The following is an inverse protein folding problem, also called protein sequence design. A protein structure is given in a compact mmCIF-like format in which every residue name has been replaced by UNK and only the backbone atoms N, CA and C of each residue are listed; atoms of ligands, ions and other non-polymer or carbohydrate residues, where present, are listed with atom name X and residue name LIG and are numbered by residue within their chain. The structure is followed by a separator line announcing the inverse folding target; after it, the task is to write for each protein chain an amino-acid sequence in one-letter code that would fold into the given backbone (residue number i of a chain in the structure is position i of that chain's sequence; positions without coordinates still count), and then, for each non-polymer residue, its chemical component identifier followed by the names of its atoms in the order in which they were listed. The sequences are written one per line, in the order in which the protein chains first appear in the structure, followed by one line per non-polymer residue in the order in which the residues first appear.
data_IF_122632902031
#
_entry.id   IF_122632902031
#
_cell.length_a   1.000
_cell.length_b   1.000
_cell.length_c   1.000
_cell.angle_alpha   90.00
_cell.angle_beta   90.00
_cell.angle_gamma   90.00
#
_symmetry.space_group_name_H-M   'P 1'
#
loop_
_entity.id
_entity.type
_entity.pdbx_description
1 polymer ?
#
# COMPACT_ATOMS: atom_id res chain seq x y z
N UNK A 1 -18.50 -14.33 15.97
CA UNK A 1 -17.65 -14.88 15.72
C UNK A 1 -17.33 -15.59 14.05
N UNK A 2 -18.22 -15.46 13.20
CA UNK A 2 -17.95 -15.96 11.55
C UNK A 2 -17.89 -14.88 10.72
N UNK A 3 -18.23 -13.32 11.36
CA UNK A 3 -18.42 -12.27 10.63
C UNK A 3 -17.04 -11.61 10.37
N UNK A 4 -16.22 -11.90 11.26
CA UNK A 4 -15.01 -11.45 10.84
C UNK A 4 -14.05 -11.84 9.94
N UNK A 5 -14.07 -13.26 9.67
CA UNK A 5 -13.64 -14.09 8.29
C UNK A 5 -13.55 -13.03 7.11
N UNK A 6 -14.98 -12.85 7.02
CA UNK A 6 -15.46 -12.66 5.20
C UNK A 6 -15.11 -10.94 4.86
N UNK A 7 -14.81 -10.00 6.16
CA UNK A 7 -13.56 -8.83 6.29
C UNK A 7 -12.35 -9.47 5.94
N UNK A 8 -11.89 -10.13 6.30
CA UNK A 8 -10.70 -10.38 6.40
C UNK A 8 -9.98 -11.03 4.83
N UNK A 9 -11.55 -11.95 4.46
CA UNK A 9 -11.28 -12.66 3.25
C UNK A 9 -11.15 -10.85 1.83
N UNK A 10 -12.21 -9.85 2.60
CA UNK A 10 -12.39 -8.75 1.34
C UNK A 10 -10.92 -8.09 1.13
N UNK A 11 -10.50 -7.90 2.79
CA UNK A 11 -9.44 -6.77 2.36
C UNK A 11 -8.24 -8.18 1.94
N UNK A 12 -7.92 -9.23 2.17
CA UNK A 12 -6.92 -10.09 1.35
C UNK A 12 -7.04 -9.80 -0.02
N UNK A 13 -8.86 -9.66 -0.66
CA UNK A 13 -8.72 -10.04 -2.00
C UNK A 13 -8.43 -8.25 -2.76
N UNK A 14 -8.66 -7.23 -2.04
CA UNK A 14 -8.30 -6.20 -2.22
C UNK A 14 -6.77 -5.86 -2.39
N UNK A 15 -5.86 -6.21 -1.20
CA UNK A 15 -4.52 -6.32 -1.46
C UNK A 15 -3.67 -7.16 -2.64
N UNK A 16 -4.89 -8.53 -2.92
CA UNK A 16 -4.46 -9.42 -4.18
C UNK A 16 -4.99 -8.85 -5.50
N UNK A 17 -6.04 -8.51 -5.85
CA UNK A 17 -6.79 -7.89 -6.93
C UNK A 17 -5.96 -6.54 -7.27
N UNK A 18 -5.16 -5.79 -6.75
CA UNK A 18 -4.72 -5.15 -7.57
C UNK A 18 -3.35 -5.57 -8.23
N UNK A 19 -2.97 -7.22 -7.86
CA UNK A 19 -2.14 -7.81 -9.06
C UNK A 19 -2.63 -8.52 -9.90
N UNK A 20 -3.76 -9.08 -9.69
CA UNK A 20 -4.94 -10.02 -10.66
C UNK A 20 -5.59 -9.96 -11.90
N UNK A 21 -6.06 -8.58 -11.84
CA UNK A 21 -6.92 -7.57 -12.62
C UNK A 21 -6.65 -7.86 -14.37
N UNK A 22 -5.41 -8.34 -14.54
CA UNK A 22 -4.57 -7.96 -16.09
C UNK A 22 -4.48 -9.16 -16.71
N UNK A 23 -4.58 -10.69 -16.15
CA UNK A 23 -4.08 -11.38 -17.29
C UNK A 23 -4.70 -12.76 -16.84
N UNK A 24 -5.97 -13.18 -18.07
CA UNK A 24 -6.88 -14.58 -17.78
C UNK A 24 -7.68 -14.44 -19.25
N UNK A 25 -7.36 -14.72 -20.25
CA UNK A 25 -8.55 -15.74 -20.89
C UNK A 25 -7.77 -16.19 -22.00
N UNK A 26 -8.29 -17.86 -22.03
CA UNK A 26 -7.54 -18.66 -22.68
C UNK A 26 -7.24 -18.90 -24.29
N UNK A 27 -6.55 -19.52 -25.26
CA UNK A 27 -6.63 -20.16 -25.89
C UNK A 27 -5.69 -20.48 -26.89
N UNK A 28 -4.81 -21.13 -27.18
CA UNK A 28 -4.23 -21.79 -28.24
C UNK A 28 -3.32 -22.85 -27.71
N UNK A 29 -3.19 -24.05 -28.25
CA UNK A 29 -1.98 -25.04 -27.95
C UNK A 29 -2.61 -26.01 -28.48
N UNK A 30 -2.12 -26.26 -29.41
CA UNK A 30 -2.21 -27.39 -30.58
C UNK A 30 -1.27 -28.53 -30.29
N UNK A 31 -1.27 -29.99 -30.28
CA UNK A 31 -0.31 -30.81 -30.02
C UNK A 31 -0.01 -31.86 -31.45
N UNK A 32 0.35 -32.01 -31.70
CA UNK A 32 0.75 -33.68 -32.81
C UNK A 32 1.15 -34.74 -32.02
N UNK A 33 0.86 -35.57 -32.19
CA UNK A 33 0.90 -37.06 -31.97
C UNK A 33 2.54 -37.94 -32.83
N UNK A 34 3.08 -38.70 -32.32
CA UNK A 34 3.04 -40.48 -32.51
C UNK A 34 3.30 -40.88 -31.22
N UNK A 35 3.24 -42.15 -31.22
CA UNK A 35 2.43 -43.69 -31.82
C UNK A 35 3.21 -44.54 -30.64
N UNK A 36 1.99 -45.70 -30.85
CA UNK A 36 1.84 -46.44 -29.55
C UNK A 36 2.89 -48.12 -29.89
N UNK A 37 3.04 -48.75 -28.91
CA UNK A 37 2.55 -50.21 -29.10
C UNK A 37 1.88 -51.08 -27.75
N UNK A 38 1.02 -51.74 -28.73
CA UNK A 38 0.51 -53.15 -28.24
C UNK A 38 0.40 -54.19 -27.02
N UNK A 39 -0.56 -54.49 -26.36
CA UNK A 39 -1.16 -55.87 -26.32
C UNK A 39 -1.86 -55.58 -24.62
N UNK A 40 -3.04 -55.97 -24.88
CA UNK A 40 -3.63 -57.12 -23.27
C UNK A 40 -3.59 -56.89 -22.16
N UNK A 41 -4.85 -56.17 -21.62
CA UNK A 41 -5.98 -56.65 -20.50
C UNK A 41 -7.43 -56.31 -20.89
N UNK A 42 -7.82 -56.94 -21.25
CA UNK A 42 -9.56 -56.53 -21.21
C UNK A 42 -9.78 -56.63 -19.87
N UNK A 43 -10.32 -55.62 -18.99
CA UNK A 43 -11.46 -55.95 -17.58
C UNK A 43 -12.30 -54.42 -17.37
N UNK A 44 -13.74 -54.73 -17.51
CA UNK A 44 -14.71 -54.21 -17.92
C UNK A 44 -14.51 -52.81 -16.89
N UNK A 45 -15.54 -51.69 -18.25
CA UNK A 45 -15.62 -50.50 -17.75
C UNK A 45 -16.94 -50.50 -17.01
N UNK A 46 -17.07 -49.89 -16.08
CA UNK A 46 -18.37 -49.07 -15.46
C UNK A 46 -18.77 -47.67 -15.08
N UNK A 47 -19.46 -47.04 -15.75
CA UNK A 47 -19.39 -45.26 -15.82
C UNK A 47 -19.21 -44.52 -14.54
N UNK A 48 -18.17 -43.18 -14.90
CA UNK A 48 -18.94 -42.44 -13.88
C UNK A 48 -18.07 -42.25 -12.41
N UNK A 49 -17.06 -41.41 -12.46
CA UNK A 49 -16.07 -40.88 -11.57
C UNK A 49 -15.49 -39.97 -12.30
N UNK A 50 -15.76 -38.87 -12.08
CA UNK A 50 -14.20 -37.63 -12.72
C UNK A 50 -12.86 -37.66 -11.67
N UNK A 51 -12.09 -37.79 -12.21
CA UNK A 51 -11.20 -37.79 -11.27
C UNK A 51 -10.87 -36.14 -10.92
N UNK A 52 -10.80 -35.68 -9.88
CA UNK A 52 -10.09 -34.51 -8.92
C UNK A 52 -8.98 -34.58 -8.89
N UNK A 53 -7.79 -33.80 -9.50
CA UNK A 53 -6.68 -33.91 -9.75
C UNK A 53 -6.27 -33.43 -8.40
N UNK A 54 -6.20 -33.93 -7.29
CA UNK A 54 -5.52 -33.50 -5.56
C UNK A 54 -4.14 -33.83 -6.07
N UNK A 55 -3.78 -31.64 -5.91
CA UNK A 55 -2.41 -31.52 -5.47
C UNK A 55 -1.73 -31.79 -4.11
N UNK A 56 -1.05 -32.69 -4.03
CA UNK A 56 -0.18 -33.35 -3.67
C UNK A 56 0.23 -33.06 -2.03
N UNK A 57 -0.54 -32.62 -1.05
CA UNK A 57 -0.55 -32.21 0.45
C UNK A 57 -0.18 -33.89 1.27
N UNK A 58 0.94 -34.09 1.47
CA UNK A 58 1.62 -35.22 2.66
C UNK A 58 0.38 -35.21 3.77
N UNK A 59 -0.28 -36.68 3.32
CA UNK A 59 -1.27 -37.41 4.04
C UNK A 59 -0.35 -37.02 5.57
N UNK A 60 -0.94 -36.28 6.59
CA UNK A 60 -0.78 -36.41 7.83
C UNK A 60 -2.18 -37.49 8.45
N UNK A 61 -1.99 -38.66 8.67
CA UNK A 61 -2.98 -39.70 9.13
C UNK A 61 -3.53 -39.19 10.63
N UNK A 62 -3.35 -37.91 10.99
CA UNK A 62 -4.36 -37.25 12.35
C UNK A 62 -5.06 -36.56 11.68
N UNK A 63 -5.51 -35.93 10.16
CA UNK A 63 -6.21 -34.71 10.04
C UNK A 63 -7.08 -35.76 9.17
N UNK A 64 -8.19 -36.72 9.89
CA UNK A 64 -9.22 -37.12 9.24
C UNK A 64 -10.76 -36.03 9.30
N UNK A 65 -10.91 -34.92 9.56
CA UNK A 65 -11.42 -34.03 9.63
C UNK A 65 -11.19 -33.34 8.65
N UNK A 66 -11.14 -33.72 7.28
CA UNK A 66 -11.09 -32.54 6.04
C UNK A 66 -12.99 -32.23 5.91
N UNK A 67 -12.82 -30.70 6.23
CA UNK A 67 -13.76 -30.19 6.15
C UNK A 67 -13.90 -29.92 4.54
N UNK A 68 -14.45 -31.34 3.84
CA UNK A 68 -15.28 -31.10 2.56
C UNK A 68 -15.96 -30.27 2.62
N UNK A 69 -15.67 -29.05 1.37
CA UNK A 69 -17.10 -27.94 1.23
C UNK A 69 -18.21 -28.82 0.79
N UNK A 70 -19.47 -28.48 1.39
CA UNK A 70 -20.70 -29.17 1.29
C UNK A 70 -21.04 -29.40 -0.24
N UNK A 71 -21.21 -30.51 -1.22
CA UNK A 71 -21.57 -30.08 -2.39
C UNK A 71 -22.61 -28.70 -3.00
N UNK A 72 -22.36 -28.13 -4.15
CA UNK A 72 -22.83 -27.21 -4.13
C UNK A 72 -24.98 -27.28 -4.48
N UNK A 73 -25.24 -26.61 -3.61
CA UNK A 73 -27.10 -26.82 -3.66
C UNK A 73 -27.46 -26.45 -4.99
N UNK A 74 -28.32 -27.11 -6.06
CA UNK A 74 -28.32 -26.65 -7.14
C UNK A 74 -29.80 -26.12 -7.20
N UNK A 75 -30.10 -25.86 -5.93
CA UNK A 75 -32.16 -25.10 -6.09
C UNK A 75 -31.45 -24.07 -6.20
N UNK A 76 -31.79 -23.31 -6.96
CA UNK A 76 -32.27 -22.03 -7.39
C UNK A 76 -31.37 -21.15 -8.09
N UNK A 77 -30.99 -21.66 -9.08
CA UNK A 77 -29.79 -21.00 -10.13
C UNK A 77 -31.09 -20.93 -11.21
N UNK A 78 -31.79 -19.18 -11.00
CA UNK A 78 -32.50 -18.99 -12.15
C UNK A 78 -31.11 -17.48 -12.21
N UNK A 79 -31.79 -16.72 -13.77
CA UNK A 79 -31.68 -16.19 -14.21
C UNK A 79 -31.34 -14.93 -13.44
N UNK A 80 -32.55 -14.41 -12.61
CA UNK A 80 -33.00 -14.01 -11.56
C UNK A 80 -31.97 -13.69 -10.11
N UNK A 81 -31.48 -15.15 -9.86
CA UNK A 81 -30.89 -14.95 -8.73
C UNK A 81 -29.25 -14.82 -9.25
N UNK A 82 -28.66 -14.54 -10.21
CA UNK A 82 -27.40 -14.71 -10.86
C UNK A 82 -26.91 -13.02 -11.02
N UNK A 83 -28.16 -12.52 -11.73
CA UNK A 83 -28.37 -10.96 -11.96
C UNK A 83 -28.74 -10.35 -10.82
N UNK A 84 -29.04 -10.67 -9.66
CA UNK A 84 -29.26 -10.03 -9.14
C UNK A 84 -27.93 -9.90 -8.08
N UNK A 85 -26.88 -11.71 -7.98
CA UNK A 85 -25.49 -11.25 -7.30
C UNK A 85 -24.71 -10.43 -7.99
N UNK A 86 -25.14 -10.26 -9.25
CA UNK A 86 -24.08 -9.37 -9.99
C UNK A 86 -23.93 -8.09 -9.54
N UNK A 87 -25.48 -7.22 -9.51
CA UNK A 87 -25.90 -6.31 -8.86
C UNK A 87 -25.22 -6.08 -7.65
N UNK A 88 -25.72 -6.72 -6.76
CA UNK A 88 -25.08 -6.71 -5.36
C UNK A 88 -23.50 -6.74 -5.35
N UNK A 89 -22.83 -7.46 -6.37
CA UNK A 89 -21.20 -7.28 -6.20
C UNK A 89 -21.04 -5.86 -6.94
N UNK A 90 -21.52 -4.92 -7.64
CA UNK A 90 -21.33 -4.00 -8.55
C UNK A 90 -21.77 -3.06 -7.68
N UNK A 91 -22.57 -3.23 -7.17
CA UNK A 91 -23.06 -2.15 -6.25
C UNK A 91 -22.69 -2.12 -5.04
N UNK A 92 -21.42 -3.13 -4.38
CA UNK A 92 -21.45 -3.42 -2.77
C UNK A 92 -19.71 -2.67 -3.29
N UNK A 93 -18.95 -3.01 -4.30
CA UNK A 93 -17.97 -2.24 -4.64
C UNK A 93 -18.12 -1.31 -5.25
N UNK A 94 -19.11 -0.31 -5.52
CA UNK A 94 -19.19 1.21 -5.76
C UNK A 94 -19.43 2.07 -4.33
N UNK A 95 -20.18 1.24 -3.32
CA UNK A 95 -20.52 1.51 -2.13
C UNK A 95 -18.95 1.43 -1.61
N UNK A 96 -18.07 0.71 -1.36
CA UNK A 96 -16.60 0.49 -0.71
C UNK A 96 -16.12 1.68 -1.61
N UNK A 97 -16.13 2.26 -2.92
CA UNK A 97 -15.09 2.84 -3.73
C UNK A 97 -15.28 4.39 -3.06
N UNK A 98 -16.62 4.83 -3.25
CA UNK A 98 -17.05 5.81 -2.60
C UNK A 98 -17.06 6.25 -1.11
N UNK A 99 -17.23 5.19 -0.09
CA UNK A 99 -16.47 5.55 1.25
C UNK A 99 -15.26 5.38 1.26
N UNK A 100 -14.21 4.68 0.45
CA UNK A 100 -12.43 4.74 0.78
C UNK A 100 -12.12 6.03 0.31
N UNK A 101 -12.87 6.25 -1.00
CA UNK A 101 -12.33 7.44 -1.26
C UNK A 101 -12.69 8.94 -0.37
N UNK A 102 -14.30 8.67 -0.07
CA UNK A 102 -14.45 9.72 0.88
C UNK A 102 -14.04 9.90 2.12
N UNK A 103 -13.46 8.56 2.24
CA UNK A 103 -12.61 8.61 3.99
C UNK A 103 -11.11 9.50 3.73
N UNK A 104 -10.81 8.61 2.37
CA UNK A 104 -9.21 8.72 2.55
C UNK A 104 -9.25 10.49 1.61
N UNK A 105 -10.05 11.31 1.18
CA UNK A 105 -10.13 12.54 1.08
C UNK A 105 -10.23 13.17 2.52
N UNK A 106 -11.00 13.12 3.09
CA UNK A 106 -11.46 13.51 4.14
C UNK A 106 -9.97 13.20 5.08
N UNK A 107 -9.15 12.30 5.88
CA UNK A 107 -8.37 12.21 5.70
C UNK A 107 -6.84 12.38 5.65
N UNK A 108 -6.99 12.83 4.34
CA UNK A 108 -5.66 13.85 3.85
C UNK A 108 -5.90 15.37 4.47
N UNK A 109 -7.00 15.33 4.04
CA UNK A 109 -7.30 17.52 4.31
C UNK A 109 -7.42 17.73 5.37
N UNK A 110 -7.57 16.65 6.55
CA UNK A 110 -7.54 16.91 7.98
C UNK A 110 -5.95 16.77 8.44
N UNK A 111 -5.42 15.79 7.55
CA UNK A 111 -4.07 15.62 7.83
C UNK A 111 -3.35 17.06 7.59
N UNK A 112 -3.02 17.34 6.59
CA UNK A 112 -2.92 18.47 5.79
C UNK A 112 -3.23 20.04 6.69
N UNK A 113 -4.42 20.08 7.51
CA UNK A 113 -5.06 21.17 7.70
C UNK A 113 -4.33 21.27 8.97
N UNK A 114 -4.10 19.83 9.90
CA UNK A 114 -3.30 19.82 10.91
C UNK A 114 -2.01 20.40 11.00
N UNK A 115 -1.20 19.98 9.97
CA UNK A 115 0.58 20.61 9.90
C UNK A 115 0.23 21.66 9.09
N UNK A 116 -0.91 22.14 8.40
CA UNK A 116 0.18 23.86 8.27
C UNK A 116 -0.30 24.85 9.70
N UNK A 117 -1.72 24.48 10.75
CA UNK A 117 -1.64 24.83 12.06
C UNK A 117 0.04 25.05 12.67
N UNK A 118 0.59 23.90 12.50
CA UNK A 118 1.95 23.93 13.09
C UNK A 118 2.77 25.17 12.57
N UNK A 119 2.56 25.84 11.70
CA UNK A 119 3.71 26.75 10.98
C UNK A 119 3.12 27.94 11.51
N UNK A 120 2.07 28.02 12.35
CA UNK A 120 1.63 29.33 12.55
C UNK A 120 2.19 29.59 13.83
N UNK A 121 3.08 29.14 14.28
CA UNK A 121 3.63 29.00 15.92
C UNK A 121 4.46 30.04 15.79
N UNK A 122 4.37 31.15 17.16
CA UNK A 122 5.07 32.34 17.09
C UNK A 122 4.38 33.65 15.92
N UNK A 123 4.09 33.47 14.90
CA UNK A 123 3.66 34.37 14.60
C UNK A 123 2.08 35.27 14.57
N UNK A 124 2.17 36.26 14.27
CA UNK A 124 1.09 37.22 14.26
C UNK A 124 -0.15 36.89 12.68
N UNK A 125 -1.04 36.32 13.33
CA UNK A 125 -2.50 36.58 12.45
C UNK A 125 -3.10 37.34 12.37
N UNK A 126 -3.18 38.03 11.24
CA UNK A 126 -4.65 38.71 11.09
C UNK A 126 -5.36 38.24 10.84
N UNK A 127 -6.72 38.92 11.59
CA UNK A 127 -8.30 38.72 11.60
C UNK A 127 -9.22 39.54 11.00
N UNK A 128 -9.79 39.21 9.87
CA UNK A 128 -11.28 39.53 9.15
C UNK A 128 -11.45 40.63 10.09
N UNK A 129 -11.60 41.79 9.37
CA UNK A 129 -12.21 43.15 10.11
C UNK A 129 -13.61 42.99 10.80
N UNK A 130 -14.33 41.61 10.07
CA UNK A 130 -15.92 42.11 10.55
C UNK A 130 -15.96 41.52 11.71
N UNK A 131 -15.36 41.04 12.28
CA UNK A 131 -15.30 40.67 13.68
C UNK A 131 -14.68 41.57 15.21
N UNK A 132 -14.31 42.45 14.49
CA UNK A 132 -13.70 43.98 15.68
C UNK A 132 -13.57 45.03 14.70
N UNK A 133 -14.49 45.42 14.42
CA UNK A 133 -14.34 46.54 13.82
C UNK A 133 -13.64 48.11 14.29
N UNK A 134 -13.54 47.93 15.48
CA UNK A 134 -12.59 49.23 16.27
C UNK A 134 -10.89 48.77 15.70
N UNK A 135 -9.75 47.98 14.91
CA UNK A 135 -8.71 48.44 14.97
C UNK A 135 -8.39 47.72 13.07
N UNK A 136 -7.81 48.79 12.65
CA UNK A 136 -7.55 48.85 11.45
C UNK A 136 -6.79 47.17 10.91
N UNK A 137 -6.32 46.60 12.34
CA UNK A 137 -5.80 45.42 11.32
C UNK A 137 -5.70 44.73 13.22
N UNK A 138 -6.86 43.55 13.31
CA UNK A 138 -6.41 42.85 14.78
C UNK A 138 -5.65 41.48 13.74
N UNK A 139 -4.41 41.52 14.84
CA UNK A 139 -3.54 40.73 14.71
C UNK A 139 -3.46 40.25 16.09
N UNK A 140 -3.64 38.58 15.88
CA UNK A 140 -3.63 37.70 17.53
C UNK A 140 -1.82 36.51 16.94
N UNK A 141 -1.35 37.46 18.60
CA UNK A 141 -0.47 36.34 18.46
C UNK A 141 -0.29 35.03 19.23
N UNK A 142 -0.40 34.00 18.36
CA UNK A 142 -0.73 32.77 18.57
C UNK A 142 0.55 31.94 19.50
N UNK A 143 -0.18 31.69 20.89
CA UNK A 143 0.48 31.11 21.88
C UNK A 143 1.61 29.42 21.53
N UNK A 144 2.22 29.77 21.70
CA UNK A 144 3.00 27.79 21.46
C UNK A 144 2.51 26.86 22.42
N UNK A 145 1.72 26.97 23.22
CA UNK A 145 0.50 26.09 23.74
C UNK A 145 -0.25 25.89 23.37
N UNK A 146 -0.60 25.82 21.94
CA UNK A 146 -1.70 25.83 21.20
C UNK A 146 -1.10 24.57 19.94
N UNK A 147 0.13 25.24 19.40
CA UNK A 147 0.72 24.38 18.74
C UNK A 147 0.98 23.04 19.50
N UNK A 148 1.90 23.43 20.27
CA UNK A 148 1.90 21.72 21.12
C UNK A 148 0.72 20.68 21.18
N UNK A 149 -0.29 20.66 21.00
CA UNK A 149 -1.60 20.13 20.86
C UNK A 149 -1.37 19.91 19.33
N UNK A 150 -1.46 20.59 18.47
CA UNK A 150 -1.73 19.75 17.38
C UNK A 150 -0.17 19.15 16.99
N UNK A 151 0.65 19.12 16.99
CA UNK A 151 2.44 18.49 17.25
C UNK A 151 1.69 16.55 17.68
N UNK A 152 1.59 16.71 19.06
CA UNK A 152 1.09 15.68 19.47
C UNK A 152 -0.21 14.93 18.55
N UNK A 153 -1.04 15.44 18.34
CA UNK A 153 -2.06 14.83 17.13
C UNK A 153 -1.74 14.51 16.42
N UNK A 154 -0.71 15.14 15.59
CA UNK A 154 -0.14 14.59 14.15
C UNK A 154 0.49 13.37 14.55
N UNK A 155 1.34 13.37 16.03
CA UNK A 155 1.90 11.86 16.25
C UNK A 155 1.56 10.84 16.76
N UNK A 156 0.23 11.20 16.95
CA UNK A 156 -0.69 10.28 16.94
C UNK A 156 -1.39 9.87 16.14
N UNK A 157 -2.07 10.50 15.28
CA UNK A 157 -2.06 9.95 13.27
C UNK A 157 -1.30 9.71 12.97
N UNK A 158 0.16 9.65 12.84
CA UNK A 158 0.98 8.88 12.00
C UNK A 158 1.51 7.31 13.17
N UNK A 159 1.27 7.28 14.37
CA UNK A 159 1.41 5.74 15.26
C UNK A 159 0.50 5.44 15.20
N UNK A 160 -1.01 5.92 14.67
CA UNK A 160 -2.61 4.93 14.73
C UNK A 160 -2.50 3.70 13.82
N UNK A 161 -1.75 3.61 12.39
CA UNK A 161 -2.26 3.08 11.59
C UNK A 161 -0.93 1.79 11.62
N UNK A 162 0.13 2.33 12.46
CA UNK A 162 1.45 1.59 12.65
C UNK A 162 0.88 0.55 13.76
N UNK A 163 0.39 1.12 14.82
CA UNK A 163 -0.48 0.58 16.07
C UNK A 163 -1.08 -0.79 15.95
N UNK A 164 -2.47 -0.19 15.57
CA UNK A 164 -2.67 -1.20 14.28
C UNK A 164 -2.35 -2.86 13.43
N UNK A 165 -1.55 -1.78 12.85
CA UNK A 165 -0.41 -3.03 12.20
C UNK A 165 0.22 -3.91 13.17
N UNK A 166 0.89 -3.35 14.54
CA UNK A 166 1.28 -4.11 15.22
C UNK A 166 0.13 -5.40 15.93
N UNK A 167 -0.82 -4.77 16.37
CA UNK A 167 -2.02 -5.49 16.89
C UNK A 167 -2.36 -6.57 16.07
N UNK A 168 -2.63 -6.48 15.01
CA UNK A 168 -2.59 -7.67 13.80
C UNK A 168 -1.46 -8.65 13.52
N UNK A 169 -0.02 -7.68 13.46
CA UNK A 169 0.91 -8.88 13.39
C UNK A 169 1.37 -9.40 14.58
N UNK A 170 0.83 -8.55 15.45
CA UNK A 170 0.96 -9.51 16.86
C UNK A 170 0.46 -11.09 17.90
N UNK A 171 -1.04 -10.74 17.18
CA UNK A 171 -2.19 -11.81 17.31
C UNK A 171 -1.86 -12.69 16.13
N UNK A 172 -1.95 -12.64 14.98
CA UNK A 172 -0.90 -13.45 14.07
C UNK A 172 -0.43 -14.05 14.37
N UNK A 173 1.07 -13.58 15.21
CA UNK A 173 2.38 -14.16 15.50
C UNK A 173 2.20 -15.29 16.90
N UNK A 174 1.08 -15.11 17.82
CA UNK A 174 0.62 -15.44 18.94
C UNK A 174 -0.20 -16.90 18.47
N UNK A 175 -1.03 -16.99 17.60
CA UNK A 175 -1.80 -17.69 17.21
C UNK A 175 -1.41 -18.75 16.00
N UNK A 176 -0.66 -18.23 14.80
CA UNK A 176 -0.22 -18.99 14.10
C UNK A 176 0.86 -19.24 13.88
N UNK A 177 1.59 -20.34 13.13
CA UNK A 177 3.09 -20.62 13.16
C UNK A 177 3.59 -19.98 12.08
N UNK A 178 3.98 -19.00 11.65
CA UNK A 178 4.68 -18.10 11.05
C UNK A 178 6.06 -18.70 10.81
N UNK A 179 6.72 -19.09 9.56
CA UNK A 179 8.16 -19.24 9.31
C UNK A 179 8.72 -17.83 9.74
N UNK A 180 9.91 -17.99 10.69
CA UNK A 180 11.01 -16.87 11.07
C UNK A 180 11.72 -16.37 10.13
N UNK A 181 11.96 -15.09 9.75
CA UNK A 181 12.94 -14.22 8.78
C UNK A 181 14.36 -14.59 9.11
N UNK A 182 15.16 -14.67 7.85
CA UNK A 182 16.55 -14.10 8.05
C UNK A 182 17.27 -13.00 8.48
N UNK A 183 18.16 -12.94 9.03
CA UNK A 183 18.66 -11.67 9.32
C UNK A 183 18.93 -10.75 8.46
N UNK A 184 18.98 -11.14 6.92
CA UNK A 184 18.90 -9.91 6.18
C UNK A 184 17.76 -9.57 5.95
N UNK A 185 16.82 -10.76 5.51
CA UNK A 185 16.03 -10.40 5.27
C UNK A 185 15.07 -9.27 6.12
N UNK A 186 15.56 -9.34 7.31
CA UNK A 186 14.61 -8.54 8.79
C UNK A 186 15.59 -6.91 8.67
N UNK A 187 16.63 -6.66 8.14
CA UNK A 187 17.49 -5.91 8.19
C UNK A 187 17.21 -5.31 6.98
N UNK A 188 16.81 -5.69 5.86
CA UNK A 188 16.15 -5.10 4.37
C UNK A 188 15.25 -4.26 4.84
N UNK A 189 13.99 -4.87 5.62
CA UNK A 189 12.99 -4.43 5.76
C UNK A 189 13.30 -3.16 6.46
N UNK A 190 13.40 -3.79 7.85
CA UNK A 190 13.95 -2.54 8.99
C UNK A 190 14.47 -1.31 7.98
N UNK A 191 15.78 -1.18 7.25
CA UNK A 191 16.36 -0.25 6.65
C UNK A 191 15.37 0.57 5.50
N UNK A 192 14.80 -0.27 5.13
CA UNK A 192 13.92 0.26 4.29
C UNK A 192 12.10 0.88 5.08
N UNK A 193 12.02 0.55 5.65
CA UNK A 193 11.06 1.31 6.88
C UNK A 193 11.19 2.17 7.61
N UNK A 194 12.82 1.92 8.20
CA UNK A 194 13.48 3.45 8.65
C UNK A 194 13.30 4.41 7.63
N UNK A 195 14.07 4.27 6.56
CA UNK A 195 13.87 5.37 5.60
C UNK A 195 12.63 5.57 5.30
N UNK A 196 11.92 5.67 5.07
CA UNK A 196 10.15 5.77 4.92
C UNK A 196 9.75 6.53 5.95
N UNK A 197 10.09 6.09 7.37
CA UNK A 197 9.69 6.68 8.28
C UNK A 197 10.33 7.68 8.49
N UNK A 198 11.64 8.07 8.27
CA UNK A 198 12.81 9.11 8.93
C UNK A 198 11.62 10.30 7.45
N UNK A 199 11.06 9.68 5.91
CA UNK A 199 11.46 10.35 4.81
C UNK A 199 9.91 11.41 5.41
N UNK A 200 8.62 10.16 5.26
CA UNK A 200 7.00 10.90 6.04
C UNK A 200 7.45 11.86 7.41
N UNK A 201 8.69 11.73 8.19
CA UNK A 201 8.69 12.45 9.74
C UNK A 201 9.34 14.03 8.98
N UNK A 202 10.03 13.74 8.12
CA UNK A 202 10.90 15.13 7.62
C UNK A 202 9.74 16.16 6.76
N UNK A 203 9.39 14.95 6.03
CA UNK A 203 8.22 15.78 5.41
C UNK A 203 6.63 16.76 6.18
N UNK A 204 6.57 15.77 7.21
CA UNK A 204 5.30 16.48 8.22
C UNK A 204 6.18 17.43 9.09
N UNK A 205 7.09 17.42 9.51
CA UNK A 205 7.58 18.14 10.51
C UNK A 205 8.50 19.24 10.60
N UNK A 206 9.20 19.21 9.24
CA UNK A 206 9.86 20.05 8.92
C UNK A 206 9.58 20.81 7.32
N UNK A 207 8.93 20.11 6.63
CA UNK A 207 8.43 20.73 5.08
C UNK A 207 7.04 21.25 5.38
N UNK A 208 6.05 20.69 5.53
CA UNK A 208 4.96 21.02 5.51
C UNK A 208 4.36 21.96 6.39
N UNK A 209 4.82 22.11 7.83
CA UNK A 209 4.41 23.26 8.34
C UNK A 209 5.18 25.37 7.98
N UNK A 210 5.89 24.50 6.76
CA UNK A 210 6.38 25.63 6.54
C UNK A 210 5.70 26.11 4.88
N UNK A 211 4.45 25.44 4.88
CA UNK A 211 3.69 25.47 3.43
C UNK A 211 2.40 25.89 3.62
N UNK A 212 1.47 26.27 2.71
CA UNK A 212 0.26 26.21 2.57
C UNK A 212 -0.53 25.00 2.63
N UNK A 213 -1.71 24.74 3.00
CA UNK A 213 -2.03 23.07 2.92
C UNK A 213 -2.54 22.63 0.89
N UNK A 214 -2.54 23.99 0.92
CA UNK A 214 -2.41 23.41 -0.93
C UNK A 214 -1.45 22.93 -1.52
N UNK A 215 -0.72 23.39 -1.28
CA UNK A 215 0.75 23.71 -1.69
C UNK A 215 1.56 22.16 -1.38
N UNK A 216 1.00 21.76 0.16
CA UNK A 216 1.52 20.73 0.56
C UNK A 216 0.33 19.61 -0.37
N UNK A 217 -0.85 19.73 -0.56
CA UNK A 217 -1.47 18.71 -0.86
C UNK A 217 -1.01 18.50 -2.69
N UNK A 218 -0.72 19.44 -3.34
CA UNK A 218 -0.29 19.42 -4.56
C UNK A 218 1.47 18.60 -4.53
N UNK A 219 2.34 18.81 -3.53
CA UNK A 219 3.76 18.20 -2.98
C UNK A 219 3.52 16.57 -3.29
N UNK A 220 2.21 16.16 -2.07
CA UNK A 220 2.00 14.46 -2.19
C UNK A 220 1.53 14.06 -3.78
N UNK A 221 1.37 14.54 -4.78
CA UNK A 221 1.23 13.71 -5.70
C UNK A 221 2.60 12.91 -6.16
N UNK A 222 3.98 13.74 -6.09
CA UNK A 222 5.30 13.33 -6.67
C UNK A 222 5.57 12.27 -5.47
N UNK A 223 4.97 11.48 -4.73
CA UNK A 223 5.44 10.71 -3.59
C UNK A 223 5.79 9.05 -4.52
N UNK A 224 5.68 8.93 -5.71
CA UNK A 224 5.86 7.46 -6.49
C UNK A 224 6.52 7.43 -7.53
N UNK A 225 7.76 8.15 -7.58
CA UNK A 225 8.63 8.06 -7.79
C UNK A 225 9.33 6.68 -8.52
N UNK A 226 9.71 6.26 -7.48
CA UNK A 226 10.12 4.67 -7.19
C UNK A 226 9.24 3.81 -7.91
N UNK A 227 7.71 3.40 -7.35
CA UNK A 227 6.88 3.00 -7.87
C UNK A 227 7.01 2.89 -9.87
N UNK A 228 6.66 3.80 -10.52
CA UNK A 228 7.23 4.52 -11.88
C UNK A 228 8.11 3.94 -12.19
N UNK A 229 9.06 4.26 -12.07
CA UNK A 229 10.99 3.57 -12.62
C UNK A 229 10.67 1.89 -12.31
N UNK A 230 10.13 1.36 -10.69
CA UNK A 230 10.29 -0.33 -10.98
C UNK A 230 8.92 -0.51 -11.87
N UNK A 231 8.24 -0.14 -12.04
CA UNK A 231 6.63 -0.36 -12.83
C UNK A 231 7.66 -0.46 -14.61
N UNK A 232 8.21 0.46 -14.73
CA UNK A 232 8.96 0.43 -16.29
C UNK A 232 9.91 -0.92 -16.44
N UNK A 233 10.80 -1.28 -15.50
CA UNK A 233 11.94 -2.32 -15.44
C UNK A 233 11.37 -3.26 -15.51
N UNK A 234 10.18 -3.50 -14.28
CA UNK A 234 9.53 -4.52 -14.18
C UNK A 234 8.35 -5.06 -15.11
N UNK A 235 8.46 -4.74 -16.50
CA UNK A 235 7.41 -5.17 -17.43
C UNK A 235 7.91 -6.57 -18.43
N UNK A 236 6.66 -6.90 -18.28
CA UNK A 236 6.68 -8.43 -19.14
C UNK A 236 6.61 -7.93 -20.68
N UNK A 237 7.29 -8.75 -21.69
CA UNK A 237 7.12 -8.74 -23.35
C UNK A 237 5.81 -9.23 -23.91
N UNK A 238 5.01 -8.40 -24.19
CA UNK A 238 3.75 -8.47 -24.43
C UNK A 238 3.43 -7.27 -25.45
N UNK A 239 2.37 -7.62 -26.74
CA UNK A 239 2.37 -7.16 -27.56
C UNK A 239 1.92 -5.12 -27.36
N UNK A 240 1.41 -5.55 -26.73
CA UNK A 240 1.19 -4.08 -26.09
C UNK A 240 2.18 -3.36 -25.54
N UNK A 241 3.81 -3.74 -24.94
CA UNK A 241 4.30 -3.56 -24.30
C UNK A 241 5.05 -2.24 -24.64
N UNK A 242 5.49 -1.44 -26.06
CA UNK A 242 5.46 -0.44 -26.45
C UNK A 242 4.49 0.72 -25.52
N UNK A 243 3.08 0.71 -26.12
CA UNK A 243 2.71 1.92 -25.75
C UNK A 243 2.15 1.99 -24.31
N UNK A 244 2.55 0.85 -23.32
CA UNK A 244 2.45 0.62 -22.09
C UNK A 244 4.03 1.30 -21.46
N UNK A 245 4.82 1.47 -22.37
CA UNK A 245 6.73 1.80 -22.05
C UNK A 245 6.41 3.23 -21.97
N UNK A 246 5.62 3.45 -23.21
CA UNK A 246 5.17 5.22 -23.47
C UNK A 246 4.28 5.88 -22.15
N UNK A 247 3.48 4.89 -22.03
CA UNK A 247 2.31 5.90 -20.44
C UNK A 247 3.63 5.71 -19.40
N UNK A 248 4.27 4.61 -18.85
CA UNK A 248 5.13 4.79 -17.72
C UNK A 248 6.55 6.00 -18.33
N UNK A 249 6.96 6.01 -19.39
CA UNK A 249 7.63 7.74 -19.37
C UNK A 249 7.04 8.81 -19.19
N UNK A 250 5.56 8.73 -19.29
CA UNK A 250 4.72 10.05 -19.15
C UNK A 250 4.51 9.98 -17.17
N UNK A 251 4.43 8.82 -16.99
CA UNK A 251 4.27 8.65 -15.31
C UNK A 251 5.21 9.61 -14.86
N UNK A 252 6.28 8.74 -15.18
CA UNK A 252 8.34 9.19 -14.83
C UNK A 252 8.61 10.71 -15.01
N UNK A 253 8.02 11.12 -15.89
CA UNK A 253 8.26 12.81 -16.20
C UNK A 253 7.76 13.14 -15.21
N UNK A 254 5.95 13.03 -15.16
CA UNK A 254 4.79 13.68 -14.08
C UNK A 254 5.41 13.79 -12.56
N UNK A 255 6.12 12.72 -12.20
CA UNK A 255 6.23 12.21 -10.70
C UNK A 255 7.71 12.57 -10.46
N UNK A 256 8.41 13.22 -11.80
CA UNK A 256 9.85 13.70 -11.27
C UNK A 256 9.69 14.83 -11.54
N UNK A 257 8.51 15.89 -11.57
CA UNK A 257 8.49 17.22 -11.45
C UNK A 257 8.27 17.87 -10.05
N UNK A 258 8.38 17.11 -8.99
CA UNK A 258 8.26 17.40 -7.71
C UNK A 258 9.45 17.78 -7.64
N UNK A 259 10.76 17.37 -7.98
CA UNK A 259 11.96 17.37 -7.55
C UNK A 259 12.45 18.57 -8.25
N UNK A 260 12.04 19.01 -9.25
CA UNK A 260 12.79 20.16 -10.26
C UNK A 260 12.03 21.37 -10.65
N UNK A 261 11.00 20.90 -10.37
CA UNK A 261 10.06 22.16 -11.06
C UNK A 261 9.61 23.05 -9.50
N UNK A 262 9.95 22.67 -8.23
CA UNK A 262 9.96 23.09 -7.47
C UNK A 262 11.10 24.06 -7.09
N UNK A 263 12.23 24.27 -7.31
CA UNK A 263 13.00 24.96 -6.71
C UNK A 263 12.90 26.23 -8.43
N UNK A 264 12.92 26.05 -9.18
CA UNK A 264 12.14 26.73 -10.35
C UNK A 264 10.94 27.61 -9.87
N UNK A 265 10.12 26.86 -9.45
CA UNK A 265 8.81 28.18 -9.36
C UNK A 265 8.81 29.09 -8.30
N UNK A 266 9.03 28.28 -6.70
CA UNK A 266 9.31 29.11 -5.40
C UNK A 266 10.11 29.52 -5.28
N UNK A 267 11.05 29.12 -5.54
CA UNK A 267 12.84 29.94 -5.40
C UNK A 267 13.35 29.28 -4.00
N UNK A 268 14.76 29.44 -3.71
CA UNK A 268 15.26 28.87 -2.73
C UNK A 268 14.97 29.68 -1.41
N UNK A 269 14.14 30.47 -1.09
CA UNK A 269 13.97 31.33 -0.18
C UNK A 269 13.69 30.46 1.33
N UNK A 270 13.97 29.33 1.23
CA UNK A 270 13.75 28.64 2.64
C UNK A 270 14.91 27.81 2.76
N UNK A 271 15.50 27.19 1.44
CA UNK A 271 16.75 26.05 1.85
C UNK A 271 15.96 24.31 2.05
N UNK A 272 15.01 24.51 1.94
CA UNK A 272 13.96 23.23 1.80
C UNK A 272 13.90 22.60 0.63
N UNK A 273 14.87 23.35 -0.50
CA UNK A 273 14.29 21.68 -1.24
C UNK A 273 14.99 20.40 -1.53
N UNK A 274 16.21 20.75 -0.36
CA UNK A 274 16.76 19.39 -0.25
C UNK A 274 15.87 18.02 0.32
N UNK A 275 15.34 19.46 1.40
CA UNK A 275 14.66 18.28 2.07
C UNK A 275 13.75 17.39 1.95
N UNK A 276 12.88 18.41 0.69
CA UNK A 276 11.57 17.87 0.16
C UNK A 276 12.44 16.68 -0.77
N UNK A 277 13.59 16.77 -1.71
CA UNK A 277 13.91 15.56 -2.42
C UNK A 277 14.32 14.50 -1.56
N UNK A 278 14.75 14.54 -0.68
CA UNK A 278 15.36 13.58 0.47
C UNK A 278 14.20 12.97 1.10
N UNK A 279 13.05 13.67 1.43
CA UNK A 279 11.71 13.20 2.06
C UNK A 279 11.00 12.11 1.05
N UNK A 280 10.60 13.11 -0.29
CA UNK A 280 10.20 11.95 -1.37
C UNK A 280 10.72 11.05 -2.02
N UNK A 281 11.88 11.06 -2.21
CA UNK A 281 12.82 9.92 -2.14
C UNK A 281 12.41 8.54 -1.21
N UNK A 282 12.79 9.40 -0.27
CA UNK A 282 12.81 8.43 0.78
C UNK A 282 11.06 7.57 1.07
N UNK A 283 10.10 8.43 0.92
CA UNK A 283 8.91 7.68 1.03
C UNK A 283 8.36 6.69 -0.35
N UNK A 284 9.18 7.20 -0.80
CA UNK A 284 8.41 6.40 -2.69
C UNK A 284 9.53 5.19 -2.54
N UNK A 285 10.58 4.65 -1.60
CA UNK A 285 10.96 3.49 -1.31
C UNK A 285 10.15 2.08 -0.74
N UNK A 286 9.60 2.90 -0.01
CA UNK A 286 8.54 1.72 0.50
C UNK A 286 7.63 1.13 -0.13
N UNK A 287 7.20 1.44 -0.56
CA UNK A 287 6.74 0.71 -2.05
C UNK A 287 7.49 -0.09 -2.74
N UNK A 288 8.33 -0.41 -2.95
CA UNK A 288 9.04 -1.39 -3.65
C UNK A 288 8.72 -2.83 -4.19
N UNK A 289 8.36 -3.42 -3.28
CA UNK A 289 7.71 -4.66 -3.08
C UNK A 289 6.69 -5.30 -4.12
N UNK A 290 5.87 -3.99 -4.12
CA UNK A 290 4.78 -4.07 -4.98
C UNK A 290 4.67 -3.48 -6.72
N UNK A 291 5.69 -3.13 -7.02
CA UNK A 291 6.02 -3.06 -8.51
C UNK A 291 6.73 -3.76 -8.79
N UNK A 292 7.77 -5.25 -8.19
CA UNK A 292 8.67 -6.02 -8.22
C UNK A 292 8.17 -7.52 -9.43
N UNK A 293 7.93 -8.55 -10.67
CA UNK A 293 7.53 -9.27 -11.05
C UNK A 293 8.58 -10.19 -10.91
N UNK A 294 7.91 -11.20 -10.98
CA UNK A 294 9.13 -12.58 -11.39
C UNK A 294 9.14 -13.05 -13.08
N UNK A 295 8.44 -12.29 -13.85
CA UNK A 295 8.52 -12.66 -15.05
C UNK A 295 8.69 -11.01 -15.88
N UNK A 296 9.44 -10.57 -15.04
CA UNK A 296 10.64 -9.10 -15.02
C UNK A 296 11.57 -9.46 -16.54
N UNK A 297 11.39 -8.50 -17.66
CA UNK A 297 12.38 -8.68 -18.61
C UNK A 297 13.86 -8.65 -18.18
N UNK A 298 14.36 -8.31 -16.97
CA UNK A 298 15.58 -7.82 -16.65
C UNK A 298 16.02 -8.82 -15.50
N UNK A 299 16.95 -9.63 -15.67
CA UNK A 299 16.85 -10.94 -14.63
C UNK A 299 17.45 -9.98 -13.21
N UNK A 300 18.04 -8.79 -12.97
CA UNK A 300 17.89 -8.55 -11.16
C UNK A 300 16.43 -8.44 -10.69
N UNK A 301 15.54 -8.05 -11.69
CA UNK A 301 14.21 -7.64 -11.16
C UNK A 301 13.52 -8.95 -11.00
N UNK A 302 14.13 -9.73 -11.78
CA UNK A 302 13.52 -11.25 -11.30
C UNK A 302 14.00 -11.26 -9.73
N UNK A 303 15.53 -11.84 -9.42
CA UNK A 303 16.28 -11.78 -8.66
C UNK A 303 14.95 -11.34 -7.19
N UNK A 304 14.94 -10.07 -7.14
CA UNK A 304 14.37 -8.95 -6.59
C UNK A 304 13.15 -9.31 -5.90
N UNK A 305 12.23 -9.40 -7.38
CA UNK A 305 10.97 -10.38 -6.78
C UNK A 305 10.66 -11.58 -6.45
N UNK A 306 11.84 -12.43 -6.53
CA UNK A 306 11.95 -13.36 -5.62
C UNK A 306 12.49 -13.06 -4.10
N UNK A 307 12.98 -12.58 -4.06
CA UNK A 307 13.24 -11.92 -2.52
C UNK A 307 12.01 -11.29 -1.95
N UNK A 308 11.07 -10.40 -2.26
CA UNK A 308 10.25 -9.70 -2.54
C UNK A 308 9.06 -10.73 -2.10
N UNK A 309 8.99 -11.91 -2.84
CA UNK A 309 7.72 -13.05 -2.30
C UNK A 309 8.31 -13.37 -1.61
N UNK A 310 9.79 -13.88 -1.08
CA UNK A 310 10.04 -15.01 0.47
C UNK A 310 10.07 -13.85 1.39
N UNK A 311 9.80 -12.16 1.32
CA UNK A 311 9.80 -11.40 2.92
C UNK A 311 7.88 -11.00 2.95
N UNK A 312 7.36 -11.52 1.50
CA UNK A 312 5.61 -10.94 2.17
C UNK A 312 4.95 -12.63 3.13
N UNK A 313 5.60 -14.00 2.95
CA UNK A 313 5.12 -15.39 3.81
C UNK A 313 5.59 -14.94 5.36
N UNK A 314 6.60 -13.74 5.63
CA UNK A 314 7.48 -13.85 6.98
C UNK A 314 7.03 -12.53 7.44
N UNK A 315 6.65 -11.57 6.71
CA UNK A 315 6.01 -10.07 7.26
C UNK A 315 5.43 -9.89 8.46
N UNK A 316 4.46 -10.50 8.78
CA UNK A 316 3.75 -10.58 10.21
C UNK A 316 4.79 -10.78 11.31
N UNK A 317 5.70 -11.65 11.12
CA UNK A 317 6.83 -11.63 12.68
C UNK A 317 8.06 -9.97 12.26
N UNK A 318 8.07 -10.08 11.52
CA UNK A 318 9.02 -8.69 11.39
C UNK A 318 8.70 -7.24 11.29
N UNK A 319 7.05 -6.99 11.16
CA UNK A 319 6.48 -6.29 11.39
C UNK A 319 5.61 -6.06 12.35
N UNK A 320 5.61 -6.93 13.73
CA UNK A 320 5.67 -7.37 15.17
C UNK A 320 7.15 -5.72 15.31
N UNK A 321 8.01 -6.22 15.15
CA UNK A 321 9.07 -5.14 15.72
C UNK A 321 9.15 -3.90 15.02
N UNK A 322 8.91 -3.91 13.94
CA UNK A 322 8.93 -2.45 12.87
C UNK A 322 7.91 -1.49 12.95
N UNK A 323 7.07 -1.77 13.30
CA UNK A 323 5.78 -1.29 13.28
C UNK A 323 6.31 -0.15 14.58
N UNK A 324 6.80 -0.58 16.13
CA UNK A 324 7.19 -0.03 16.95
C UNK A 324 8.15 0.26 16.93
N UNK A 325 9.03 0.27 16.10
CA UNK A 325 10.09 0.86 15.88
C UNK A 325 9.90 2.22 14.98
N UNK A 326 8.43 2.16 13.76
CA UNK A 326 8.61 3.39 13.56
C UNK A 326 7.84 4.36 14.16
N UNK A 327 7.04 4.06 15.05
CA UNK A 327 6.63 5.06 16.24
C UNK A 327 7.79 5.41 16.74
N UNK A 328 8.89 5.19 17.41
CA UNK A 328 10.10 5.32 17.75
C UNK A 328 10.76 6.74 17.07
N UNK A 329 10.57 6.11 15.54
CA UNK A 329 11.61 6.77 14.67
C UNK A 329 10.56 8.28 14.90
N UNK A 330 9.45 8.42 14.44
CA UNK A 330 8.52 9.21 14.55
C UNK A 330 8.58 10.29 15.79
N UNK A 331 8.83 9.26 16.94
CA UNK A 331 9.24 10.39 18.07
C UNK A 331 10.61 11.11 18.19
N UNK A 332 11.25 10.34 17.23
CA UNK A 332 12.48 10.94 17.59
C UNK A 332 12.77 12.24 16.71
N UNK A 333 12.06 12.08 15.23
CA UNK A 333 12.17 12.84 14.98
C UNK A 333 11.21 14.15 15.18
N UNK A 334 10.33 13.97 15.66
CA UNK A 334 9.18 15.02 16.21
C UNK A 334 10.56 16.04 17.48
N UNK A 335 11.36 15.72 18.16
CA UNK A 335 12.33 16.34 18.91
C UNK A 335 12.72 16.61 18.18
N UNK A 336 14.47 16.63 17.39
CA UNK A 336 15.39 17.05 16.46
C UNK A 336 14.41 18.08 15.38
N UNK A 337 13.08 17.75 14.98
CA UNK A 337 12.90 18.72 14.07
C UNK A 337 12.12 20.34 14.43
N UNK A 338 11.48 20.04 15.66
CA UNK A 338 10.80 20.76 17.08
C UNK A 338 11.38 21.86 17.61
N UNK A 339 12.68 20.78 18.17
CA UNK A 339 13.74 21.88 19.31
C UNK A 339 14.81 22.60 18.35
N UNK A 340 15.04 22.53 16.49
CA UNK A 340 15.60 23.29 16.02
C UNK A 340 14.88 24.54 15.65
N UNK A 341 13.22 24.53 15.80
CA UNK A 341 12.71 25.89 15.78
C UNK A 341 12.75 26.82 16.97
#
# INVERSE_FOLDING_TARGET
MHTLDREEAAYLATCASAGEQFYGNPTTASTSAPPLPDSDTVVYARPGTEESVSVGTENKGWDIFRLLPPPPDNLGKGFWHDASLQVLKVTTFFVLFLLTLMSATVAKSSFLLMTSAIGWGSQNMSICRDKIPEAGTNTIHLSNKHVVKWVWAIYLALCTPELICFIRCFHRTLFRNVKRPSLIQFLVVLLVESLHAIGVSILVFKVFPDMDAVTAAMLTNAMCLMPAILTLISRRPSKVTLLLVIIDFACIASQSMGYWAWPMLVGDANGNVLWIAVALTFISLAWWQNFVHTEAAFPPVRKLALFANRLSERRSKTYVFVSVWKCAIYFMCLFLFLSSR
#
